data_IF_323860951393
#
_entry.id   IF_323860951393
#
_cell.length_a   1.000
_cell.length_b   1.000
_cell.length_c   1.000
_cell.angle_alpha   90.00
_cell.angle_beta   90.00
_cell.angle_gamma   90.00
#
_symmetry.space_group_name_H-M   'P 1'
#
loop_
_entity.id
_entity.type
_entity.pdbx_description
1 polymer ?
#
# COMPACT_ATOMS: atom_id res chain seq x y z
N UNK A 1 0.69 -2.23 16.27
CA UNK A 1 0.46 -4.03 16.07
C UNK A 1 -0.44 -4.11 15.26
N UNK A 2 -0.65 -4.64 14.08
CA UNK A 2 -1.68 -5.02 13.38
C UNK A 2 -2.65 -6.24 13.50
N UNK A 3 -4.18 -6.10 13.55
CA UNK A 3 -5.05 -7.89 13.63
C UNK A 3 -5.44 -7.62 12.09
N UNK A 4 -5.25 -8.92 11.61
CA UNK A 4 -5.89 -9.65 10.23
C UNK A 4 -7.00 -10.93 10.44
N UNK A 5 -7.97 -11.08 9.73
CA UNK A 5 -8.89 -12.01 9.53
C UNK A 5 -9.10 -11.50 7.88
N UNK A 6 -9.86 -12.91 7.37
CA UNK A 6 -10.78 -12.81 6.66
C UNK A 6 -12.19 -13.18 7.19
N UNK A 7 -13.77 -12.78 6.29
CA UNK A 7 -14.67 -13.12 6.49
C UNK A 7 -15.00 -13.03 5.36
N UNK A 8 -16.65 -14.30 5.29
CA UNK A 8 -17.03 -14.39 3.94
C UNK A 8 -18.22 -13.04 3.87
N UNK A 9 -18.34 -12.94 2.60
CA UNK A 9 -18.67 -12.15 1.84
C UNK A 9 -20.03 -11.82 2.54
N UNK A 10 -20.67 -12.94 2.34
CA UNK A 10 -22.16 -13.07 3.01
C UNK A 10 -22.38 -13.05 4.22
N UNK A 11 -21.65 -12.73 5.09
CA UNK A 11 -21.78 -11.72 6.35
C UNK A 11 -22.30 -10.51 6.19
N UNK A 12 -21.84 -10.20 5.43
CA UNK A 12 -22.24 -8.18 4.89
C UNK A 12 -23.81 -8.50 3.96
N UNK A 13 -24.40 -8.18 5.02
CA UNK A 13 -26.00 -8.00 4.24
C UNK A 13 -26.03 -6.60 3.14
N UNK A 14 -26.19 -6.72 2.03
CA UNK A 14 -26.87 -5.32 1.22
C UNK A 14 -27.65 -4.78 2.39
N UNK A 15 -27.65 -3.15 2.23
CA UNK A 15 -28.38 -2.12 2.73
C UNK A 15 -28.84 -1.09 1.69
N UNK A 16 -29.87 -0.24 2.03
CA UNK A 16 -30.45 0.52 1.76
C UNK A 16 -29.94 1.93 1.67
N UNK A 17 -29.81 2.93 1.21
CA UNK A 17 -29.80 4.31 1.08
C UNK A 17 -30.19 4.31 2.74
N UNK A 18 -29.40 5.18 3.48
CA UNK A 18 -30.44 5.39 4.86
C UNK A 18 -30.78 4.67 5.88
N UNK A 19 -30.11 3.38 5.75
CA UNK A 19 -29.34 2.13 6.47
C UNK A 19 -28.57 2.61 7.72
N UNK A 20 -28.77 1.74 8.93
CA UNK A 20 -27.82 2.36 9.99
C UNK A 20 -26.44 1.65 9.75
N UNK A 21 -26.35 1.21 8.68
CA UNK A 21 -24.78 0.34 8.24
C UNK A 21 -25.10 -0.86 9.75
N UNK A 22 -23.85 -1.76 9.02
CA UNK A 22 -22.91 -2.72 9.92
C UNK A 22 -21.90 -2.88 10.71
N UNK A 23 -21.91 -3.05 11.24
CA UNK A 23 -20.51 -3.30 12.23
C UNK A 23 -19.52 -4.26 11.44
N UNK A 24 -18.47 -4.19 10.86
CA UNK A 24 -17.65 -5.10 10.46
C UNK A 24 -16.56 -5.84 11.40
N UNK A 25 -16.30 -4.51 12.11
CA UNK A 25 -15.26 -5.83 12.81
C UNK A 25 -15.14 -5.15 14.13
N UNK A 26 -15.25 -6.08 15.55
CA UNK A 26 -14.89 -5.77 16.66
C UNK A 26 -13.41 -5.25 16.69
N UNK A 27 -13.13 -4.45 17.39
CA UNK A 27 -11.35 -4.05 17.75
C UNK A 27 -11.29 -3.85 18.96
N UNK A 28 -9.60 -3.78 19.56
CA UNK A 28 -9.56 -3.47 20.69
C UNK A 28 -9.70 -2.08 21.24
N UNK A 29 -9.61 -1.61 22.15
CA UNK A 29 -9.96 -0.47 22.83
C UNK A 29 -9.10 0.85 22.08
N UNK A 30 -9.22 1.98 21.18
CA UNK A 30 -8.33 2.43 20.60
C UNK A 30 -7.72 2.11 19.27
N UNK A 31 -8.32 0.65 18.69
CA UNK A 31 -8.06 0.27 17.54
C UNK A 31 -9.32 0.91 16.42
N UNK A 32 -8.51 0.66 15.47
CA UNK A 32 -9.82 0.91 13.96
C UNK A 32 -9.35 0.02 12.35
N UNK A 33 -10.59 -0.33 12.11
CA UNK A 33 -10.07 -0.80 10.55
C UNK A 33 -9.86 0.19 9.49
N UNK A 34 -8.33 -0.18 9.60
CA UNK A 34 -7.10 0.84 8.79
C UNK A 34 -7.47 0.22 7.17
N UNK A 35 -7.67 -0.79 6.95
CA UNK A 35 -8.03 -1.57 5.28
C UNK A 35 -8.93 -2.48 5.31
N UNK A 36 -9.41 -2.68 4.05
CA UNK A 36 -10.39 -3.74 3.83
C UNK A 36 -10.65 -3.82 2.73
N UNK A 37 -9.76 -5.00 2.38
CA UNK A 37 -9.70 -5.52 0.24
C UNK A 37 -10.37 -6.81 0.06
N UNK A 38 -11.30 -6.55 -0.72
CA UNK A 38 -12.07 -7.58 -1.37
C UNK A 38 -11.27 -8.80 -2.32
N UNK A 39 -10.83 -9.63 -1.39
CA UNK A 39 -10.38 -11.31 -2.29
C UNK A 39 -10.89 -12.21 -2.39
N UNK A 40 -9.94 -12.93 -3.25
CA UNK A 40 -10.65 -14.79 -3.31
C UNK A 40 -9.47 -15.48 -2.90
N UNK A 41 -10.04 -16.73 -1.91
CA UNK A 41 -9.36 -17.80 -1.24
C UNK A 41 -7.60 -17.83 -1.72
N UNK A 42 -7.71 -17.82 -3.12
CA UNK A 42 -6.31 -18.36 -4.11
C UNK A 42 -5.22 -17.19 -4.24
N UNK A 43 -5.94 -15.53 -3.95
CA UNK A 43 -5.10 -14.49 -4.02
C UNK A 43 -4.18 -14.96 -3.12
N UNK A 44 -2.97 -14.05 -3.38
CA UNK A 44 -1.76 -13.33 -2.51
C UNK A 44 -1.61 -12.55 -2.14
N UNK A 45 -1.53 -11.90 -0.90
CA UNK A 45 -1.24 -11.03 -0.38
C UNK A 45 0.35 -10.63 -0.11
N UNK A 46 0.65 -9.56 -0.60
CA UNK A 46 1.88 -9.16 -0.36
C UNK A 46 1.60 -8.39 0.82
N UNK A 47 3.01 -8.28 2.00
CA UNK A 47 2.88 -7.82 3.13
C UNK A 47 4.31 -6.94 3.13
N UNK A 48 4.14 -5.30 3.23
CA UNK A 48 5.55 -4.47 3.19
C UNK A 48 5.73 -3.80 4.21
N UNK A 49 6.81 -3.84 4.92
CA UNK A 49 7.00 -3.58 6.24
C UNK A 49 7.63 -1.92 6.31
N UNK A 50 7.75 -1.32 7.06
CA UNK A 50 8.91 -0.04 7.63
C UNK A 50 10.42 -0.46 6.66
N UNK A 51 10.86 -1.26 7.03
CA UNK A 51 12.47 -1.84 7.27
C UNK A 51 12.35 -2.11 5.88
N UNK A 52 11.10 -2.18 4.60
CA UNK A 52 11.79 -2.50 3.35
C UNK A 52 11.50 -4.23 3.24
N UNK A 53 10.93 -5.34 3.54
CA UNK A 53 10.70 -6.19 3.77
C UNK A 53 9.62 -6.98 3.13
N UNK A 54 9.42 -7.96 2.58
CA UNK A 54 8.15 -8.34 2.20
C UNK A 54 7.86 -9.40 2.50
N UNK A 55 6.71 -9.80 3.00
CA UNK A 55 6.07 -11.09 2.82
C UNK A 55 4.77 -11.54 2.59
N UNK A 56 4.40 -12.83 2.06
CA UNK A 56 3.52 -13.15 1.33
C UNK A 56 2.35 -14.22 2.60
N UNK A 57 1.24 -14.17 1.86
CA UNK A 57 0.36 -15.12 2.78
C UNK A 57 -1.14 -15.62 1.60
N UNK A 58 -1.22 -16.85 1.39
CA UNK A 58 -2.98 -17.24 0.49
C UNK A 58 -3.76 -16.64 1.59
N UNK A 59 -4.95 -15.84 0.54
CA UNK A 59 -6.03 -15.84 1.47
C UNK A 59 -6.62 -16.65 2.10
N UNK A 60 -6.39 -17.76 1.81
CA UNK A 60 -7.25 -18.67 2.69
C UNK A 60 -5.93 -19.28 4.04
N UNK A 61 -4.78 -19.26 3.84
CA UNK A 61 -4.20 -18.88 5.41
C UNK A 61 -4.18 -18.01 6.10
N UNK A 62 -4.96 -17.00 5.77
CA UNK A 62 -5.53 -15.82 6.86
C UNK A 62 -6.67 -16.39 7.40
N UNK A 63 -6.22 -16.35 9.32
CA UNK A 63 -7.52 -16.75 9.84
C UNK A 63 -9.05 -16.51 9.43
N UNK A 64 -10.23 -17.41 9.17
CA UNK A 64 -11.31 -16.60 9.05
C UNK A 64 -11.96 -16.09 10.55
N UNK A 65 -12.78 -15.39 10.36
CA UNK A 65 -13.49 -14.64 11.49
C UNK A 65 -14.79 -14.26 11.01
N UNK A 66 -15.68 -14.40 12.11
CA UNK A 66 -17.21 -13.59 11.99
C UNK A 66 -16.76 -11.89 12.09
N UNK A 67 -17.70 -11.57 11.21
CA UNK A 67 -17.85 -10.18 11.14
C UNK A 67 -17.22 -9.55 12.89
N UNK A 68 -17.84 -9.68 13.68
CA UNK A 68 -17.75 -9.28 15.00
C UNK A 68 -16.21 -9.93 15.85
N UNK A 69 -15.94 -10.86 15.06
CA UNK A 69 -14.18 -10.87 15.20
C UNK A 69 -13.42 -10.43 15.37
N UNK A 70 -12.19 -10.33 16.69
CA UNK A 70 -11.46 -8.98 16.38
C UNK A 70 -9.89 -9.37 15.31
N UNK A 71 -9.78 -10.82 14.82
CA UNK A 71 -8.43 -11.32 14.17
C UNK A 71 -7.29 -11.72 15.16
N UNK A 72 -6.39 -11.82 14.40
CA UNK A 72 -5.26 -12.50 15.01
C UNK A 72 -4.45 -11.56 14.51
N UNK A 73 -3.75 -10.72 15.36
CA UNK A 73 -2.17 -10.45 15.42
C UNK A 73 -0.92 -10.85 14.02
N UNK A 74 -1.34 -10.30 13.50
CA UNK A 74 -0.44 -10.41 12.05
C UNK A 74 0.92 -10.76 12.47
N UNK A 75 1.95 -11.00 13.52
CA UNK A 75 2.94 -11.22 13.35
C UNK A 75 3.08 -12.98 14.43
N UNK A 76 1.86 -12.83 14.15
CA UNK A 76 1.63 -14.93 14.87
C UNK A 76 1.45 -15.27 13.23
N UNK A 77 1.54 -14.86 12.14
CA UNK A 77 1.27 -15.53 10.86
C UNK A 77 2.43 -15.11 9.75
N UNK A 78 3.12 -14.23 10.16
CA UNK A 78 4.77 -13.57 9.23
C UNK A 78 5.49 -13.56 10.42
N UNK A 79 6.38 -14.55 10.31
CA UNK A 79 7.86 -14.02 11.14
C UNK A 79 8.58 -12.53 10.60
N UNK A 80 7.96 -11.38 11.05
CA UNK A 80 8.42 -10.27 11.43
C UNK A 80 9.02 -10.09 12.00
N UNK A 81 9.80 -9.61 12.21
CA UNK A 81 10.83 -8.72 13.80
C UNK A 81 9.90 -7.89 14.62
N UNK A 82 9.71 -7.85 15.14
CA UNK A 82 9.12 -7.16 17.03
C UNK A 82 9.22 -5.69 17.01
N UNK A 83 10.04 -5.37 15.84
CA UNK A 83 10.45 -3.66 15.99
C UNK A 83 9.73 -3.24 14.34
N UNK A 84 9.35 -3.96 13.70
CA UNK A 84 8.87 -3.95 12.37
C UNK A 84 7.59 -3.88 11.87
N UNK A 85 6.55 -2.87 11.54
CA UNK A 85 5.55 -2.37 10.86
C UNK A 85 5.04 -3.28 9.98
N UNK A 86 3.82 -3.76 9.42
CA UNK A 86 3.83 -3.75 7.79
C UNK A 86 3.10 -1.96 7.38
N UNK A 87 3.45 -1.69 6.71
CA UNK A 87 2.48 -0.06 5.98
C UNK A 87 1.82 -0.19 4.69
N UNK A 88 1.97 -1.34 4.12
CA UNK A 88 1.25 -1.68 2.73
C UNK A 88 0.99 -2.80 2.28
N UNK A 89 -0.11 -3.13 1.65
CA UNK A 89 -0.76 -4.16 1.21
C UNK A 89 -0.94 -4.48 -0.31
N UNK A 90 -0.20 -5.61 -1.03
CA UNK A 90 -0.83 -5.43 -2.41
C UNK A 90 -1.09 -6.87 -2.33
N UNK A 91 -2.79 -7.03 -3.19
CA UNK A 91 -3.15 -8.48 -3.46
C UNK A 91 -3.01 -8.39 -5.15
N UNK A 92 -2.55 -9.77 -5.04
CA UNK A 92 -1.95 -10.02 -6.55
C UNK A 92 -3.50 -11.59 -6.35
N UNK A 93 -3.65 -11.56 -7.73
CA UNK A 93 -4.58 -12.82 -8.29
C UNK A 93 -3.97 -14.14 -8.21
N UNK A 94 -2.46 -14.18 -9.10
CA UNK A 94 -2.06 -15.66 -9.48
C UNK A 94 -0.38 -14.56 -9.47
N UNK A 95 0.43 -14.91 -8.59
CA UNK A 95 1.88 -15.23 -8.68
C UNK A 95 2.89 -15.78 -9.76
N UNK A 96 2.17 -16.91 -10.27
CA UNK A 96 2.58 -17.74 -11.30
C UNK A 96 2.10 -17.32 -13.25
N UNK A 97 1.33 -16.11 -12.96
CA UNK A 97 0.94 -15.74 -14.06
C UNK A 97 2.18 -15.30 -14.65
N UNK A 98 3.00 -15.28 -15.55
CA UNK A 98 4.21 -15.09 -16.17
C UNK A 98 4.10 -14.02 -16.73
N UNK A 99 3.44 -14.24 -17.61
CA UNK A 99 2.79 -12.31 -18.44
C UNK A 99 2.40 -11.19 -17.46
N UNK A 100 1.40 -11.43 -16.34
CA UNK A 100 1.37 -11.02 -15.35
C UNK A 100 2.91 -10.56 -14.79
N UNK A 101 3.14 -10.95 -13.74
CA UNK A 101 4.41 -10.65 -13.11
C UNK A 101 5.02 -9.97 -14.08
N UNK A 102 5.89 -9.92 -14.98
CA UNK A 102 6.46 -9.14 -16.19
C UNK A 102 5.87 -8.07 -16.90
N UNK A 103 4.21 -7.85 -16.67
CA UNK A 103 4.50 -6.88 -17.00
C UNK A 103 3.80 -5.25 -16.29
N UNK A 104 4.10 -6.13 -15.00
CA UNK A 104 3.06 -5.26 -13.49
C UNK A 104 4.50 -5.10 -12.82
N UNK A 105 4.77 -3.57 -11.86
CA UNK A 105 5.77 -3.29 -11.23
C UNK A 105 5.47 -2.84 -9.88
N UNK A 106 6.30 -3.03 -9.01
CA UNK A 106 5.94 -2.69 -7.31
C UNK A 106 6.94 -0.75 -7.33
N UNK A 107 5.68 -0.53 -6.81
CA UNK A 107 6.54 1.44 -6.79
C UNK A 107 6.51 1.50 -5.05
N UNK A 108 7.73 1.75 -4.76
CA UNK A 108 7.68 2.14 -3.05
C UNK A 108 8.30 3.68 -3.30
N UNK A 109 7.27 4.06 -2.29
CA UNK A 109 7.73 5.37 -1.91
C UNK A 109 7.84 5.37 -0.25
N UNK A 110 9.05 6.35 0.19
CA UNK A 110 9.73 6.40 1.78
C UNK A 110 9.34 7.83 2.20
N UNK A 111 9.18 7.88 3.19
CA UNK A 111 9.25 9.21 4.41
C UNK A 111 10.10 9.94 4.11
N UNK A 112 11.20 9.87 3.20
CA UNK A 112 12.08 10.80 2.92
C UNK A 112 11.96 11.36 1.45
N UNK A 113 10.92 10.60 0.54
CA UNK A 113 10.62 11.22 -0.36
C UNK A 113 11.65 10.20 -1.57
N UNK A 114 12.49 8.92 -1.20
CA UNK A 114 12.35 8.21 -2.31
C UNK A 114 11.60 7.38 -2.69
N UNK A 115 11.74 7.44 -3.86
CA UNK A 115 11.01 6.31 -5.24
C UNK A 115 11.64 4.99 -5.33
N UNK A 116 11.21 3.95 -6.05
CA UNK A 116 11.69 2.89 -6.23
C UNK A 116 10.58 2.13 -6.90
N UNK A 117 10.68 1.70 -8.60
CA UNK A 117 10.15 0.88 -9.72
C UNK A 117 11.11 -0.57 -9.29
N UNK A 118 10.37 -1.58 -9.17
CA UNK A 118 10.72 -3.04 -9.70
C UNK A 118 9.52 -3.69 -10.41
N UNK A 119 10.14 -4.54 -10.91
CA UNK A 119 8.99 -5.61 -11.66
C UNK A 119 9.11 -6.52 -10.87
N UNK A 120 7.79 -6.97 -10.90
CA UNK A 120 6.90 -7.82 -9.58
C UNK A 120 7.29 -9.36 -9.84
N UNK A 121 7.87 -9.53 -10.74
CA UNK A 121 8.33 -11.37 -11.17
C UNK A 121 9.43 -11.11 -9.77
N UNK A 122 10.23 -10.04 -9.63
CA UNK A 122 11.39 -10.13 -8.26
C UNK A 122 10.84 -10.91 -7.00
N UNK A 123 9.24 -10.48 -7.06
CA UNK A 123 8.30 -11.27 -5.66
C UNK A 123 7.69 -11.75 -5.86
N UNK A 124 7.63 -12.94 -7.43
CA UNK A 124 6.93 -13.93 -7.39
C UNK A 124 7.11 -15.06 -6.82
N UNK A 125 8.49 -15.06 -5.95
CA UNK A 125 9.03 -16.40 -5.20
C UNK A 125 8.75 -16.17 -4.12
N UNK A 126 7.78 -16.34 -3.00
CA UNK A 126 7.89 -15.93 -0.99
C UNK A 126 8.27 -17.07 -0.97
N UNK A 127 8.87 -16.47 0.38
CA UNK A 127 9.54 -17.00 1.11
C UNK A 127 9.46 -16.61 2.42
N UNK A 128 8.88 -17.68 3.61
CA UNK A 128 8.35 -17.93 5.31
C UNK A 128 9.22 -16.24 5.65
N UNK A 129 10.86 -16.39 5.81
CA UNK A 129 11.31 -15.38 6.46
C UNK A 129 11.39 -13.91 5.56
N UNK A 130 10.13 -13.95 4.30
CA UNK A 130 10.36 -12.81 4.06
C UNK A 130 11.80 -12.47 3.14
N UNK A 131 11.88 -11.51 2.04
CA UNK A 131 13.05 -11.22 1.71
C UNK A 131 12.99 -9.19 1.73
N UNK A 132 13.80 -8.93 1.44
CA UNK A 132 14.40 -7.80 1.31
C UNK A 132 14.14 -7.26 -0.14
N UNK A 133 12.68 -6.06 0.08
CA UNK A 133 12.07 -5.33 -0.83
C UNK A 133 12.74 -4.44 -1.54
N UNK A 134 12.90 -3.50 -0.42
CA UNK A 134 14.04 -2.05 -0.59
C UNK A 134 14.76 -1.99 -0.05
N UNK A 135 16.25 -1.57 -0.10
CA UNK A 135 17.43 -0.95 0.84
C UNK A 135 17.06 0.03 1.95
N UNK A 136 16.65 0.45 2.50
CA UNK A 136 16.00 1.79 3.45
C UNK A 136 17.72 1.86 3.87
N UNK A 137 17.68 3.47 3.74
CA UNK A 137 18.54 4.30 4.23
C UNK A 137 18.29 4.81 5.48
N UNK A 138 19.22 5.15 6.89
CA UNK A 138 18.90 5.65 7.58
C UNK A 138 17.78 6.61 8.00
N UNK A 139 17.53 6.64 9.48
CA UNK A 139 15.94 7.78 9.52
C UNK A 139 15.32 7.99 8.44
N UNK A 140 15.33 6.88 7.31
CA UNK A 140 13.87 6.50 6.23
C UNK A 140 13.03 5.68 6.94
N UNK A 141 11.70 5.50 6.10
CA UNK A 141 10.81 4.11 6.53
C UNK A 141 10.04 3.92 5.28
N UNK A 142 9.78 3.03 4.53
CA UNK A 142 8.23 2.64 3.58
C UNK A 142 7.12 3.06 4.00
N UNK A 143 6.15 4.28 3.04
CA UNK A 143 5.33 4.73 3.61
C UNK A 143 3.99 4.00 2.83
N UNK A 144 4.36 3.98 1.33
CA UNK A 144 3.56 3.33 0.88
C UNK A 144 3.99 2.40 -0.24
N UNK A 145 3.38 1.50 -0.62
CA UNK A 145 3.67 0.06 -1.69
C UNK A 145 2.26 0.32 -2.84
N UNK A 146 2.49 0.71 -4.03
CA UNK A 146 1.31 0.14 -5.14
C UNK A 146 1.93 -0.49 -6.21
N UNK A 147 0.52 -1.23 -6.67
CA UNK A 147 1.57 -1.96 -8.18
C UNK A 147 0.92 -1.17 -9.57
N UNK A 148 1.72 -1.37 -10.18
CA UNK A 148 1.21 -0.64 -11.40
C UNK A 148 1.59 -1.58 -12.66
N UNK A 149 1.19 -0.88 -14.20
CA UNK A 149 1.29 -1.74 -15.17
C UNK A 149 2.77 -0.79 -16.14
N UNK A 150 2.86 0.11 -15.70
CA UNK A 150 4.48 0.55 -16.46
C UNK A 150 3.43 2.16 -17.27
N UNK A 151 2.05 1.86 -17.43
CA UNK A 151 1.55 3.45 -17.96
C UNK A 151 0.45 4.03 -16.61
N UNK A 152 1.39 4.36 -15.54
CA UNK A 152 0.56 5.00 -14.73
C UNK A 152 1.23 7.16 -14.23
N UNK A 153 -0.01 7.77 -14.14
CA UNK A 153 0.44 8.86 -13.56
C UNK A 153 0.82 8.96 -11.97
N UNK A 154 1.98 9.38 -11.50
CA UNK A 154 2.50 9.01 -9.88
C UNK A 154 2.36 10.31 -9.47
N UNK A 155 1.57 10.49 -8.30
CA UNK A 155 1.37 11.98 -7.15
C UNK A 155 1.99 11.51 -6.26
N UNK A 156 3.46 12.48 -5.57
CA UNK A 156 3.76 11.99 -4.17
C UNK A 156 3.15 13.67 -3.67
N UNK A 157 2.83 13.48 -2.61
CA UNK A 157 2.40 14.59 -1.47
C UNK A 157 3.03 14.63 0.13
N UNK A 158 3.39 16.11 0.02
CA UNK A 158 4.52 15.90 1.65
C UNK A 158 3.28 16.78 2.41
N UNK A 159 4.01 16.83 3.67
CA UNK A 159 3.17 17.49 4.79
C UNK A 159 3.22 18.83 4.74
N UNK A 160 4.28 19.83 3.92
CA UNK A 160 3.74 21.16 3.45
C UNK A 160 2.41 21.39 2.47
N UNK A 161 2.06 20.30 2.24
CA UNK A 161 1.28 20.34 1.37
C UNK A 161 1.59 20.95 -0.38
N UNK A 162 2.74 20.21 -0.41
CA UNK A 162 3.06 20.60 -1.98
C UNK A 162 3.04 18.88 -2.45
N UNK A 163 2.81 19.43 -3.50
CA UNK A 163 2.85 17.85 -4.36
C UNK A 163 3.71 17.87 -5.90
N UNK A 164 4.13 16.89 -6.65
CA UNK A 164 4.41 16.45 -7.78
C UNK A 164 3.71 15.73 -8.47
N UNK A 165 3.61 15.72 -9.61
CA UNK A 165 3.50 14.54 -10.74
C UNK A 165 3.87 14.59 -11.60
N UNK A 166 4.32 12.88 -11.75
CA UNK A 166 4.82 12.75 -13.37
C UNK A 166 4.97 11.02 -13.73
N UNK A 167 4.96 10.71 -14.97
CA UNK A 167 4.49 9.65 -15.25
C UNK A 167 5.51 8.75 -15.22
N UNK A 168 4.97 7.21 -14.32
CA UNK A 168 5.97 6.03 -13.90
C UNK A 168 6.77 5.70 -14.61
N UNK A 169 7.51 6.13 -16.12
CA UNK A 169 8.41 6.08 -17.03
C UNK A 169 9.47 6.75 -16.58
N UNK A 170 9.51 7.73 -15.90
CA UNK A 170 10.76 8.67 -15.64
C UNK A 170 11.27 7.96 -14.14
N UNK A 171 10.83 6.82 -13.60
CA UNK A 171 11.13 6.36 -12.58
C UNK A 171 11.76 4.71 -13.39
N UNK A 172 13.05 4.86 -13.42
CA UNK A 172 14.12 3.75 -14.00
C UNK A 172 13.78 2.66 -13.52
N UNK A 173 13.24 0.79 -13.93
CA UNK A 173 13.15 -0.27 -12.97
C UNK A 173 14.38 -0.59 -12.89
N UNK A 174 14.46 -1.08 -11.15
CA UNK A 174 15.50 -1.47 -10.63
C UNK A 174 15.21 -2.84 -9.73
N UNK A 175 16.21 -3.21 -9.42
CA UNK A 175 16.35 -4.32 -8.68
C UNK A 175 15.63 -4.60 -7.34
N UNK A 176 15.33 -5.48 -6.86
CA UNK A 176 14.48 -5.70 -5.62
C UNK A 176 15.74 -5.22 -4.48
N UNK A 177 16.92 -5.41 -4.51
CA UNK A 177 17.61 -4.65 -3.30
C UNK A 177 18.28 -3.27 -3.30
N UNK A 178 17.75 -2.31 -4.45
CA UNK A 178 18.34 -1.26 -4.28
C UNK A 178 17.69 -0.09 -3.31
N UNK A 179 18.36 0.61 -3.19
CA UNK A 179 17.54 1.79 -2.53
C UNK A 179 16.27 2.78 -3.05
N UNK A 180 16.51 3.14 -4.42
CA UNK A 180 15.64 4.01 -4.91
C UNK A 180 16.39 5.02 -5.68
N UNK A 181 15.93 6.29 -6.20
CA UNK A 181 15.82 7.89 -6.58
C UNK A 181 15.25 8.43 -6.16
N UNK A 182 15.40 9.83 -5.98
CA UNK A 182 14.86 10.73 -5.42
C UNK A 182 13.16 10.81 -6.07
N UNK A 183 12.78 10.74 -5.32
CA UNK A 183 10.92 10.63 -5.85
C UNK A 183 10.47 12.50 -5.76
N UNK A 184 10.73 12.86 -4.20
CA UNK A 184 10.57 14.20 -4.14
C UNK A 184 11.39 15.05 -3.65
N UNK A 185 12.04 16.51 -3.97
CA UNK A 185 12.79 17.17 -2.57
C UNK A 185 11.64 17.75 -1.47
N UNK A 186 12.12 17.55 -0.57
CA UNK A 186 11.67 17.90 0.67
C UNK A 186 12.49 18.62 1.05
N UNK A 187 11.94 19.88 1.61
CA UNK A 187 12.33 21.13 2.68
C UNK A 187 13.23 20.82 3.66
N UNK A 188 14.51 21.56 3.47
CA UNK A 188 15.57 21.33 4.68
C UNK A 188 15.54 21.57 5.91
N UNK A 189 14.55 22.62 6.23
CA UNK A 189 14.43 23.36 7.47
C UNK A 189 13.67 21.90 8.73
N UNK A 190 13.55 20.97 8.71
CA UNK A 190 13.18 20.08 9.65
C UNK A 190 11.40 19.95 9.81
N UNK A 191 11.45 18.35 9.31
CA UNK A 191 9.77 18.50 10.01
C UNK A 191 9.19 18.04 8.83
N UNK A 192 9.65 18.41 7.21
CA UNK A 192 8.76 17.55 5.83
C UNK A 192 8.92 16.43 5.83
N UNK A 193 7.82 15.57 5.49
CA UNK A 193 8.35 14.14 5.27
C UNK A 193 6.74 13.84 3.68
N UNK A 194 7.25 13.04 3.28
CA UNK A 194 5.68 12.31 2.39
C UNK A 194 4.92 11.51 3.28
N UNK A 195 4.14 12.12 3.03
CA UNK A 195 2.66 12.11 3.29
C UNK A 195 1.84 10.81 2.85
N UNK A 196 2.19 10.41 1.45
CA UNK A 196 1.47 9.72 0.15
C UNK A 196 1.65 9.41 -0.93
N UNK A 197 1.97 8.80 -1.26
CA UNK A 197 2.04 8.19 -2.86
C UNK A 197 0.81 7.64 -3.57
N UNK A 198 0.16 8.29 -4.76
CA UNK A 198 -1.06 7.54 -5.16
C UNK A 198 -0.80 7.24 -6.89
N UNK A 199 -1.03 6.12 -7.27
CA UNK A 199 -0.90 5.76 -8.76
C UNK A 199 -2.28 6.25 -9.75
N UNK A 200 -2.56 6.72 -10.55
CA UNK A 200 -3.22 6.71 -11.55
C UNK A 200 -3.60 6.84 -12.90
N UNK A 201 -4.67 5.68 -13.20
CA UNK A 201 -4.27 5.11 -14.38
C UNK A 201 -4.96 5.54 -15.18
N UNK A 202 -6.14 6.53 -15.07
CA UNK A 202 -6.74 7.39 -16.08
C UNK A 202 -7.05 8.91 -15.46
N UNK A 203 -5.82 9.83 -15.82
CA UNK A 203 -6.24 10.83 -15.51
C UNK A 203 -7.44 11.96 -16.13
N UNK A 204 -8.21 11.37 -16.66
CA UNK A 204 -9.59 11.74 -17.47
C UNK A 204 -10.23 11.55 -16.71
N UNK A 205 -10.82 10.13 -16.37
CA UNK A 205 -11.47 9.41 -15.22
C UNK A 205 -11.69 9.43 -13.63
N UNK A 206 -10.19 10.02 -13.43
CA UNK A 206 -9.92 9.59 -12.19
C UNK A 206 -10.18 11.48 -11.64
N UNK A 207 -10.19 11.87 -9.80
CA UNK A 207 -9.85 12.44 -9.17
C UNK A 207 -9.38 12.92 -7.76
N UNK A 208 -8.78 13.57 -7.57
CA UNK A 208 -8.42 13.47 -6.46
C UNK A 208 -8.88 13.94 -5.19
N UNK A 209 -9.17 13.39 -4.38
CA UNK A 209 -9.50 13.99 -2.74
C UNK A 209 -8.38 13.66 -1.61
N UNK A 210 -8.24 14.96 -1.30
CA UNK A 210 -7.47 15.92 0.16
C UNK A 210 -8.02 15.89 1.12
N UNK A 211 -7.66 14.84 2.27
CA UNK A 211 -8.29 15.13 3.75
C UNK A 211 -7.57 15.65 4.58
N UNK A 212 -8.03 16.82 5.59
CA UNK A 212 -6.71 17.41 5.99
C UNK A 212 -7.18 16.48 7.88
N UNK A 213 -6.55 16.33 8.65
CA UNK A 213 -6.76 15.62 9.70
C UNK A 213 -8.21 16.33 11.20
N UNK A 214 -8.44 17.92 10.70
CA UNK A 214 -9.81 17.83 10.75
C UNK A 214 -10.67 17.77 10.30
N UNK A 215 -10.75 17.30 9.13
CA UNK A 215 -12.10 16.60 8.48
C UNK A 215 -12.76 17.58 7.39
N UNK A 216 -11.66 18.74 6.82
CA UNK A 216 -11.38 19.43 5.83
C UNK A 216 -11.49 18.55 4.31
N UNK A 217 -12.19 18.44 3.60
CA UNK A 217 -11.60 17.68 2.85
C UNK A 217 -12.42 18.61 0.87
N UNK A 218 -10.97 18.36 -0.05
CA UNK A 218 -11.44 19.06 -1.22
C UNK A 218 -11.13 17.98 -1.98
N UNK A 219 -12.02 17.96 -3.53
CA UNK A 219 -12.05 17.13 -4.89
C UNK A 219 -11.43 17.74 -5.40
N UNK A 220 -10.19 17.42 -6.20
CA UNK A 220 -9.64 18.54 -7.51
C UNK A 220 -9.39 17.35 -8.49
N UNK A 221 -9.44 17.75 -9.63
CA UNK A 221 -9.12 17.43 -11.05
C UNK A 221 -7.57 17.08 -11.13
N UNK A 222 -7.42 16.20 -11.55
CA UNK A 222 -5.78 15.76 -11.70
C UNK A 222 -5.23 16.49 -12.63
N UNK A 223 -5.78 17.16 -13.55
CA UNK A 223 -5.25 18.34 -14.26
C UNK A 223 -5.21 19.48 -13.63
N UNK A 224 -5.37 20.16 -12.56
CA UNK A 224 -4.84 21.20 -11.70
C UNK A 224 -3.71 20.55 -10.87
N UNK A 225 -3.06 19.39 -11.21
CA UNK A 225 -1.62 18.85 -10.84
C UNK A 225 -0.49 19.20 -11.98
N UNK A 226 -0.19 19.86 -12.10
CA UNK A 226 1.39 20.01 -13.08
C UNK A 226 2.28 19.01 -13.26
N UNK A 227 2.55 18.40 -14.57
CA UNK A 227 3.37 17.40 -14.45
C UNK A 227 4.62 18.30 -14.41
N UNK A 228 5.37 17.57 -13.82
CA UNK A 228 6.93 18.28 -13.86
C UNK A 228 7.47 17.13 -14.74
#
# INVERSE_FOLDING_TARGET
>A
MGYIKRTPLSEFRAQNRGGVGSKGSETRDEDFVEHIYPATMHNTMMFFTQKGKCYWLKVYEIPEGTKNAKGRAIQNLLNIDSDDVVTAYLRVKNLNDTEFINSHYVLFCTKNGVIKKTLLEQYSRPRQNGVNAITIREDDKVIEVRMTNGDNEIIIANRNGRAIRFHESAVRVMGRTATGVRGMTLDEDGGDEVIGMICIKDPEAESIMVVSEQGYGKRSDIEDYRKT
#
